data_IF_290252067663
#
_entry.id   IF_290252067663
#
_cell.length_a   1.000
_cell.length_b   1.000
_cell.length_c   1.000
_cell.angle_alpha   90.00
_cell.angle_beta   90.00
_cell.angle_gamma   90.00
#
_symmetry.space_group_name_H-M   'P 1'
#
loop_
_entity.id
_entity.type
_entity.pdbx_description
1 polymer ?
#
# COMPACT_ATOMS: atom_id res chain seq x y z
N UNK A 1 17.43 5.91 6.47
CA UNK A 1 16.20 6.36 7.11
C UNK A 1 15.92 7.57 6.18
N UNK A 2 14.19 7.90 5.92
CA UNK A 2 13.99 9.16 5.48
C UNK A 2 12.80 9.68 6.27
N UNK A 3 12.49 10.77 6.26
CA UNK A 3 11.96 11.81 6.92
C UNK A 3 10.18 11.41 6.33
N UNK A 4 9.20 11.83 7.28
CA UNK A 4 7.63 11.52 6.69
C UNK A 4 7.28 12.40 5.21
N UNK A 5 7.63 13.07 5.48
CA UNK A 5 7.19 14.22 4.33
C UNK A 5 8.28 13.98 3.21
N UNK A 6 9.37 13.38 2.98
CA UNK A 6 9.98 12.96 1.56
C UNK A 6 9.37 11.37 1.62
N UNK A 7 8.89 10.68 2.35
CA UNK A 7 7.84 9.69 2.24
C UNK A 7 6.60 9.45 1.14
N UNK A 8 5.98 10.48 2.81
CA UNK A 8 4.48 11.53 1.27
C UNK A 8 5.04 11.88 0.17
N UNK A 9 5.58 12.89 -0.11
CA UNK A 9 6.11 13.03 -1.54
C UNK A 9 6.58 11.56 -2.44
N UNK A 10 6.98 11.01 -2.30
CA UNK A 10 7.21 9.61 -2.85
C UNK A 10 6.07 8.77 -3.46
N UNK A 11 5.46 8.89 -2.05
CA UNK A 11 3.99 8.12 -2.47
C UNK A 11 2.85 9.05 -3.38
N UNK A 12 2.75 9.96 -3.31
CA UNK A 12 2.34 11.11 -3.89
C UNK A 12 2.89 11.08 -5.36
N UNK A 13 3.92 10.98 -5.58
CA UNK A 13 4.55 10.60 -6.72
C UNK A 13 4.32 9.44 -7.48
N UNK A 14 3.99 8.37 -7.08
CA UNK A 14 3.64 6.68 -7.66
C UNK A 14 2.62 6.94 -7.42
N UNK A 15 1.51 7.54 -7.05
CA UNK A 15 -0.29 7.76 -7.13
C UNK A 15 -0.45 8.51 -8.30
N UNK A 16 0.63 9.68 -8.47
CA UNK A 16 0.53 10.12 -9.74
C UNK A 16 0.83 10.08 -10.74
N UNK A 17 1.14 8.72 -11.15
CA UNK A 17 1.57 8.08 -12.40
C UNK A 17 3.23 7.80 -12.52
N UNK A 18 4.02 8.51 -11.54
CA UNK A 18 5.68 8.79 -11.61
C UNK A 18 5.82 10.31 -11.64
N UNK A 19 4.90 10.90 -11.21
CA UNK A 19 5.32 12.44 -11.47
C UNK A 19 4.94 13.41 -10.48
N UNK A 20 6.05 14.24 -9.81
CA UNK A 20 5.42 15.19 -8.97
C UNK A 20 5.84 16.63 -9.17
N UNK A 21 5.27 17.64 -9.17
CA UNK A 21 6.13 18.66 -9.45
C UNK A 21 6.51 19.43 -10.51
N UNK A 22 5.82 18.63 -11.94
CA UNK A 22 6.63 18.63 -13.39
C UNK A 22 7.51 17.63 -13.02
N UNK A 23 8.37 17.03 -12.27
CA UNK A 23 9.20 16.01 -12.28
C UNK A 23 8.42 14.55 -12.18
N UNK A 24 9.11 14.34 -13.67
CA UNK A 24 8.65 12.96 -13.54
C UNK A 24 9.84 11.59 -13.54
N UNK A 25 10.09 11.03 -12.45
CA UNK A 25 10.92 9.87 -12.23
C UNK A 25 10.71 8.54 -12.79
N UNK A 26 9.47 8.26 -12.59
CA UNK A 26 8.43 6.97 -13.81
C UNK A 26 8.07 7.18 -14.46
N UNK A 27 7.47 6.27 -15.50
CA UNK A 27 6.47 6.45 -16.48
C UNK A 27 5.54 5.80 -16.05
N UNK A 28 3.98 6.00 -16.45
CA UNK A 28 3.01 5.47 -15.82
C UNK A 28 2.70 4.00 -15.94
N UNK A 29 3.72 3.27 -17.31
CA UNK A 29 3.72 2.16 -17.74
C UNK A 29 4.46 1.22 -16.86
N UNK A 30 5.40 2.18 -16.24
CA UNK A 30 6.98 1.73 -15.31
C UNK A 30 5.37 1.23 -13.92
N UNK A 31 4.87 2.25 -13.39
CA UNK A 31 4.54 2.38 -12.43
C UNK A 31 3.08 1.05 -12.66
N UNK A 32 2.42 1.14 -13.56
CA UNK A 32 1.84 -0.46 -14.03
C UNK A 32 2.23 -1.36 -13.53
N UNK A 33 3.20 -1.39 -14.29
CA UNK A 33 4.50 -2.81 -14.10
C UNK A 33 4.74 -3.22 -12.25
N UNK A 34 4.89 -2.42 -12.07
CA UNK A 34 5.26 -2.32 -10.30
C UNK A 34 4.20 -2.45 -9.42
N UNK A 35 3.08 -2.34 -9.60
CA UNK A 35 2.04 -1.99 -9.10
C UNK A 35 1.07 -3.88 -9.47
N UNK A 36 1.40 -4.26 -10.54
CA UNK A 36 0.90 -5.52 -10.85
C UNK A 36 1.60 -6.60 -10.46
N UNK A 37 0.22 -7.93 -10.41
CA UNK A 37 0.55 -8.89 -9.86
C UNK A 37 1.76 -9.84 -10.23
N UNK A 38 2.81 -9.72 -9.64
CA UNK A 38 4.06 -10.09 -10.42
C UNK A 38 4.37 -11.70 -9.55
N UNK A 39 3.52 -12.44 -8.62
CA UNK A 39 3.34 -14.27 -8.08
C UNK A 39 2.94 -15.00 -9.71
N UNK A 40 3.94 -16.24 -9.48
CA UNK A 40 3.71 -17.24 -10.10
C UNK A 40 2.22 -18.00 -9.16
N UNK A 41 1.84 -18.64 -9.71
CA UNK A 41 0.23 -19.58 -8.85
C UNK A 41 1.43 -19.79 -7.94
N UNK A 42 2.19 -21.02 -7.91
CA UNK A 42 3.30 -21.66 -6.89
C UNK A 42 3.81 -20.97 -6.04
N UNK A 43 4.11 -19.54 -6.56
CA UNK A 43 4.62 -18.56 -5.81
C UNK A 43 3.20 -18.15 -4.58
N UNK A 44 2.40 -17.53 -5.31
CA UNK A 44 1.20 -17.13 -4.72
C UNK A 44 0.68 -17.86 -3.30
N UNK A 45 0.58 -19.25 -3.63
CA UNK A 45 0.17 -19.89 -2.65
C UNK A 45 0.92 -20.03 -1.69
N UNK A 46 2.69 -19.83 -2.18
CA UNK A 46 3.79 -20.07 -0.94
C UNK A 46 3.68 -18.51 0.13
N UNK A 47 3.35 -17.55 -0.50
CA UNK A 47 2.91 -16.33 0.09
C UNK A 47 1.95 -16.58 1.07
N UNK A 48 0.45 -16.62 0.39
CA UNK A 48 -0.85 -16.73 0.99
C UNK A 48 -0.70 -17.75 2.47
N UNK A 49 0.13 -18.55 2.26
CA UNK A 49 0.61 -19.88 3.50
C UNK A 49 1.14 -19.16 4.66
N UNK A 50 1.42 -18.16 4.55
CA UNK A 50 1.89 -17.54 5.56
C UNK A 50 0.77 -16.71 6.81
N UNK A 51 1.70 -16.61 8.48
CA UNK A 51 0.54 -15.92 8.69
C UNK A 51 0.14 -14.88 8.60
N UNK A 52 -1.05 -14.44 8.63
CA UNK A 52 -1.59 -13.27 8.72
C UNK A 52 -1.79 -12.85 7.52
N UNK A 53 -1.03 -13.46 6.45
CA UNK A 53 -1.65 -12.83 5.04
C UNK A 53 -2.98 -14.31 4.13
N UNK A 54 -3.54 -13.19 3.74
CA UNK A 54 -4.98 -13.30 3.44
C UNK A 54 -5.15 -13.69 1.59
N UNK A 55 -5.80 -14.10 0.95
CA UNK A 55 -5.94 -14.86 -0.64
C UNK A 55 -6.07 -13.23 -1.49
N UNK A 56 -6.36 -12.33 -0.68
CA UNK A 56 -6.81 -11.01 -0.81
C UNK A 56 -5.38 -10.38 -1.34
N UNK A 57 -4.45 -10.77 -1.19
CA UNK A 57 -3.07 -10.22 -0.94
C UNK A 57 -2.42 -10.87 -2.12
N UNK A 58 -0.92 -10.21 -2.97
CA UNK A 58 0.07 -10.45 -3.51
C UNK A 58 1.01 -10.14 -3.43
N UNK A 59 1.89 -10.10 -4.80
CA UNK A 59 3.35 -9.08 -4.51
C UNK A 59 3.62 -8.19 -5.96
N UNK A 60 3.69 -7.22 -5.93
CA UNK A 60 4.30 -6.72 -6.80
C UNK A 60 6.02 -6.18 -7.00
N UNK A 61 6.50 -5.35 -7.52
CA UNK A 61 8.06 -4.97 -7.79
C UNK A 61 8.14 -3.71 -6.34
N UNK A 62 8.50 -4.57 -5.12
CA UNK A 62 8.35 -3.85 -3.64
C UNK A 62 7.29 -4.00 -3.21
N UNK A 63 6.23 -3.73 -3.40
CA UNK A 63 4.82 -3.50 -2.91
C UNK A 63 3.86 -4.72 -3.07
N UNK A 64 3.27 -5.40 -1.38
CA UNK A 64 2.31 -5.63 -0.98
C UNK A 64 1.31 -5.45 -1.98
N UNK A 65 -0.28 -6.10 -2.53
CA UNK A 65 -0.66 -5.30 -3.20
C UNK A 65 -2.38 -6.40 -2.65
N UNK A 66 -3.24 -5.73 -3.24
CA UNK A 66 -4.62 -5.88 -2.87
C UNK A 66 -5.10 -6.48 -4.30
N UNK A 67 -5.03 -7.78 -4.32
CA UNK A 67 -5.69 -7.95 -5.95
C UNK A 67 -6.76 -8.73 -5.66
N UNK A 68 -8.07 -8.35 -4.65
CA UNK A 68 -9.23 -8.86 -4.61
C UNK A 68 -9.93 -7.53 -3.71
N UNK A 69 -11.34 -7.55 -4.12
CA UNK A 69 -12.00 -6.73 -3.17
C UNK A 69 -12.09 -6.73 -1.53
N UNK A 70 -11.64 -6.03 -0.62
CA UNK A 70 -11.06 -6.14 0.59
C UNK A 70 -12.59 -5.97 1.10
N UNK A 71 -12.36 -6.31 2.87
CA UNK A 71 -14.02 -6.01 3.55
C UNK A 71 -14.49 -4.68 3.71
N UNK A 72 -15.32 -4.11 3.71
CA UNK A 72 -15.14 -2.61 4.00
C UNK A 72 -14.95 -2.07 5.28
N UNK A 73 -13.95 -0.84 4.36
CA UNK A 73 -12.84 -0.46 5.22
C UNK A 73 -11.97 -0.05 5.50
N UNK A 74 -10.96 -1.62 4.65
CA UNK A 74 -10.01 -1.90 4.97
C UNK A 74 -9.19 -1.80 3.10
N UNK A 75 -9.84 -0.27 2.29
CA UNK A 75 -8.62 0.03 0.87
C UNK A 75 -9.77 -0.63 -0.18
N UNK A 76 -9.38 -0.29 -1.28
CA UNK A 76 -9.88 -0.76 -2.58
C UNK A 76 -8.93 -2.04 -2.98
N UNK A 77 -9.88 -2.90 -4.09
CA UNK A 77 -9.06 -3.49 -5.08
C UNK A 77 -7.95 -2.90 -6.05
N UNK A 78 -6.71 -2.74 -5.86
CA UNK A 78 -5.53 -2.13 -6.76
C UNK A 78 -4.50 -1.07 -5.10
N UNK A 79 -4.81 -0.81 -4.66
CA UNK A 79 -3.94 -0.69 -3.20
C UNK A 79 -2.75 -1.38 -3.30
N UNK A 80 -2.02 -0.48 -3.07
CA UNK A 80 -0.52 -1.47 -3.13
C UNK A 80 0.40 -0.64 -1.89
N UNK A 81 1.26 -1.23 -1.04
CA UNK A 81 1.64 -0.82 0.41
C UNK A 81 2.96 -1.61 0.74
N UNK A 82 3.50 -1.30 1.99
CA UNK A 82 4.55 -1.91 2.43
C UNK A 82 5.10 -1.40 4.23
N UNK A 83 5.23 -2.02 4.47
CA UNK A 83 5.67 -1.59 6.13
C UNK A 83 6.71 -2.35 6.49
N UNK A 84 7.41 -1.56 7.81
CA UNK A 84 8.62 -1.86 8.25
C UNK A 84 8.64 -2.30 9.66
N UNK A 85 9.70 -3.29 9.87
CA UNK A 85 9.64 -4.07 11.40
C UNK A 85 9.27 -3.36 12.41
N UNK A 86 9.54 -1.73 12.33
CA UNK A 86 10.14 -0.62 13.41
C UNK A 86 8.43 -0.30 13.55
N UNK A 87 7.51 -0.83 12.92
CA UNK A 87 5.89 -0.01 13.04
C UNK A 87 5.32 0.67 12.04
N UNK A 88 6.19 0.73 11.25
CA UNK A 88 6.21 2.02 10.46
C UNK A 88 5.38 1.35 8.91
N UNK A 89 4.12 1.92 8.64
CA UNK A 89 3.56 1.70 7.29
C UNK A 89 2.49 2.62 6.28
N UNK A 90 2.88 2.32 5.41
CA UNK A 90 1.83 3.26 4.22
C UNK A 90 1.46 2.56 3.16
N UNK A 91 0.58 2.96 2.64
CA UNK A 91 -0.39 2.51 1.17
C UNK A 91 -0.82 3.67 0.58
N UNK A 92 -0.66 3.39 -0.48
CA UNK A 92 -1.46 3.66 -1.64
C UNK A 92 -2.91 3.14 -2.63
N UNK A 93 -3.69 3.91 -2.36
CA UNK A 93 -5.14 3.61 -2.82
C UNK A 93 -5.38 4.39 -4.17
N UNK A 94 -5.23 3.90 -5.69
CA UNK A 94 -5.30 5.06 -6.77
C UNK A 94 -6.80 5.22 -6.95
N UNK A 95 -7.60 4.35 -6.45
CA UNK A 95 -9.20 4.39 -6.88
C UNK A 95 -9.82 5.58 -6.10
N UNK A 96 -9.29 5.62 -4.66
CA UNK A 96 -9.85 6.63 -3.67
C UNK A 96 -8.97 7.75 -3.69
N UNK A 97 -8.31 8.16 -4.75
CA UNK A 97 -7.14 9.41 -4.67
C UNK A 97 -6.53 9.08 -3.56
N UNK A 98 -6.06 8.44 -2.45
CA UNK A 98 -5.78 8.19 -1.48
C UNK A 98 -4.12 8.10 -1.45
N UNK A 99 -3.45 8.70 -0.70
CA UNK A 99 -1.81 8.23 0.12
C UNK A 99 -2.33 8.48 1.52
N UNK A 100 -1.54 7.28 2.58
CA UNK A 100 -1.46 7.41 4.01
C UNK A 100 -0.81 6.78 4.53
N UNK A 101 0.19 6.98 5.45
CA UNK A 101 1.33 6.59 6.41
C UNK A 101 1.29 6.73 7.58
N UNK A 102 1.63 5.74 8.50
CA UNK A 102 1.94 5.40 9.97
C UNK A 102 3.57 5.64 10.45
N UNK A 103 3.50 6.08 11.04
CA UNK A 103 5.68 6.59 11.42
C UNK A 103 5.19 6.80 13.03
N UNK A 104 5.86 4.60 13.11
CA UNK A 104 6.08 4.26 14.79
C UNK A 104 7.60 4.12 14.94
N UNK A 105 8.11 4.00 15.83
CA UNK A 105 9.57 3.60 16.51
C UNK A 105 8.92 2.94 17.20
N UNK A 106 8.80 1.74 17.11
CA UNK A 106 8.56 0.91 18.11
C UNK A 106 8.41 -1.13 17.48
N UNK A 107 9.35 -1.50 18.12
CA UNK A 107 9.51 -2.97 17.23
C UNK A 107 8.26 -4.00 18.08
N UNK A 108 7.69 -4.56 17.10
CA UNK A 108 7.04 -5.52 17.95
C UNK A 108 5.39 -5.04 16.98
N UNK A 109 5.63 -3.10 16.93
CA UNK A 109 4.36 -3.22 16.95
C UNK A 109 2.64 -3.43 16.32
N UNK A 110 1.80 -3.68 17.24
CA UNK A 110 1.19 -4.60 17.02
C UNK A 110 0.32 -4.34 15.94
N UNK A 111 0.10 -5.32 14.92
CA UNK A 111 -0.85 -5.14 13.60
C UNK A 111 -2.36 -4.73 13.78
N UNK A 112 -3.12 -4.83 15.14
CA UNK A 112 -3.87 -4.55 15.37
C UNK A 112 -4.35 -3.26 14.98
N UNK A 113 -3.59 -2.53 15.87
CA UNK A 113 -3.14 -0.97 15.90
C UNK A 113 -2.91 -0.19 14.77
N UNK A 114 -2.18 -1.21 13.17
CA UNK A 114 -1.82 -0.23 12.22
C UNK A 114 -3.52 -0.90 11.19
N UNK A 115 -4.03 -1.85 11.28
CA UNK A 115 -5.54 -2.12 10.44
C UNK A 115 -6.37 -0.96 11.05
N UNK A 116 -6.65 -1.13 12.73
CA UNK A 116 -7.27 0.30 13.31
C UNK A 116 -7.32 1.63 12.88
N UNK A 117 -5.91 2.01 12.47
CA UNK A 117 -5.75 3.27 11.96
C UNK A 117 -5.55 3.37 10.39
N UNK A 118 -5.72 2.09 9.78
CA UNK A 118 -6.03 2.25 8.35
C UNK A 118 -8.01 2.27 7.92
N UNK A 119 -8.80 1.57 9.15
CA UNK A 119 -9.95 1.82 9.11
C UNK A 119 -10.24 2.78 9.48
N UNK A 120 -10.07 3.84 10.26
CA UNK A 120 -10.38 5.14 11.03
C UNK A 120 -10.01 6.13 9.64
N UNK A 121 -8.79 5.43 8.74
CA UNK A 121 -8.74 6.75 7.71
C UNK A 121 -9.64 6.72 6.46
N UNK A 122 -9.93 5.44 6.22
CA UNK A 122 -11.27 5.11 5.60
C UNK A 122 -12.26 5.59 5.81
N UNK A 123 -12.94 5.35 6.99
CA UNK A 123 -14.61 6.24 7.64
C UNK A 123 -14.32 7.64 7.56
N UNK A 124 -13.20 8.13 7.33
CA UNK A 124 -13.21 9.90 7.28
C UNK A 124 -13.42 10.25 5.87
N UNK A 125 -13.27 9.08 5.06
CA UNK A 125 -13.89 9.60 3.56
C UNK A 125 -15.18 9.53 3.69
N UNK A 126 -15.59 11.22 3.09
CA UNK A 126 -16.90 11.50 2.83
C UNK A 126 -17.86 10.99 1.74
N UNK A 127 -16.64 10.89 0.46
CA UNK A 127 -17.47 10.24 -0.88
C UNK A 127 -16.42 9.19 -1.41
N UNK A 128 -16.85 8.37 -1.26
CA UNK A 128 -15.68 6.88 -2.21
C UNK A 128 -15.94 6.93 -3.97
N UNK A 129 -15.04 6.79 -4.20
CA UNK A 129 -14.60 6.64 -5.34
C UNK A 129 -15.16 5.58 -6.53
#
# INVERSE_FOLDING_TARGET
MSSALDYLRYSQMMLNGGELNGSRILSPTTIDLMTRDQLSQSARLAYSSRPGITDDVSFGLGFGLTVKSPKIGSGSKGTYRWAGIAGTDFWIDPKEDLTAMVLVQMMGYPPALRNEFKTLVYQAITEMN
#
